data_IF_076284250993
#
_entry.id   IF_076284250993
#
_cell.length_a   1.000
_cell.length_b   1.000
_cell.length_c   1.000
_cell.angle_alpha   90.00
_cell.angle_beta   90.00
_cell.angle_gamma   90.00
#
_symmetry.space_group_name_H-M   'P 1'
#
loop_
_entity.id
_entity.type
_entity.pdbx_description
1 polymer ?
#
# COMPACT_ATOMS: atom_id res chain seq x y z
N UNK A 1 -10.32 -0.93 -4.53
CA UNK A 1 -10.87 -2.09 -4.74
C UNK A 1 -12.03 -2.43 -5.59
N UNK A 2 -12.36 -3.89 -5.49
CA UNK A 2 -13.74 -4.13 -6.23
C UNK A 2 -14.99 -4.26 -5.69
N UNK A 3 -15.99 -4.31 -6.21
CA UNK A 3 -17.52 -4.86 -5.32
C UNK A 3 -18.68 -4.56 -6.09
N UNK A 4 -19.87 -5.50 -6.02
CA UNK A 4 -20.70 -5.80 -7.05
C UNK A 4 -22.26 -5.71 -5.58
N UNK A 5 -23.10 -4.62 -6.31
CA UNK A 5 -24.46 -3.86 -5.87
C UNK A 5 -25.00 -5.62 -5.58
N UNK A 6 -25.36 -5.97 -4.34
CA UNK A 6 -25.83 -6.64 -4.00
C UNK A 6 -27.93 -6.73 -3.97
N UNK A 7 -27.81 -5.28 -4.09
CA UNK A 7 -29.20 -4.51 -3.88
C UNK A 7 -29.57 -3.19 -4.90
N UNK A 8 -30.55 -2.68 -5.23
CA UNK A 8 -30.88 -1.77 -6.05
C UNK A 8 -30.31 -0.50 -4.92
N UNK A 9 -29.11 0.15 -5.07
CA UNK A 9 -29.17 1.25 -3.87
C UNK A 9 -28.73 2.79 -4.23
N UNK A 10 -28.73 4.10 -3.73
CA UNK A 10 -28.71 5.40 -4.02
C UNK A 10 -27.32 5.28 -3.52
N UNK A 11 -26.61 6.20 -3.96
CA UNK A 11 -25.51 6.68 -3.37
C UNK A 11 -25.54 8.35 -3.28
N UNK A 12 -25.24 9.03 -2.07
CA UNK A 12 -24.80 10.70 -1.53
C UNK A 12 -25.43 11.01 -2.35
N UNK A 13 -24.75 10.81 -3.71
CA UNK A 13 -24.62 12.11 -4.47
C UNK A 13 -25.79 11.55 -5.57
N UNK A 14 -27.08 11.19 -5.14
CA UNK A 14 -27.50 10.96 -6.25
C UNK A 14 -27.57 9.88 -7.51
N UNK A 15 -26.64 8.92 -7.91
CA UNK A 15 -26.24 7.92 -8.72
C UNK A 15 -26.88 6.64 -7.76
N UNK A 16 -27.88 6.31 -8.63
CA UNK A 16 -28.09 4.97 -8.77
C UNK A 16 -27.32 3.68 -9.63
N UNK A 17 -27.02 2.76 -8.77
CA UNK A 17 -26.88 1.66 -8.78
C UNK A 17 -27.92 0.25 -8.81
N UNK A 18 -28.14 -0.16 -9.91
CA UNK A 18 -28.52 -1.57 -9.62
C UNK A 18 -27.78 -2.59 -9.12
N UNK A 19 -28.97 -3.44 -8.94
CA UNK A 19 -28.49 -4.71 -8.60
C UNK A 19 -27.24 -5.75 -9.42
N UNK A 20 -26.29 -6.15 -8.88
CA UNK A 20 -25.01 -6.34 -10.20
C UNK A 20 -24.33 -5.47 -10.56
N UNK A 21 -24.33 -4.62 -10.68
CA UNK A 21 -23.44 -3.78 -11.12
C UNK A 21 -22.11 -3.63 -9.98
N UNK A 22 -21.36 -3.65 -11.05
CA UNK A 22 -19.48 -3.77 -10.40
C UNK A 22 -19.50 -2.50 -10.20
N UNK A 23 -18.44 -2.18 -9.08
CA UNK A 23 -17.51 -1.02 -8.75
C UNK A 23 -16.50 -1.42 -8.58
N UNK A 24 -15.66 -0.33 -8.96
CA UNK A 24 -14.34 0.16 -8.42
C UNK A 24 -14.23 1.23 -7.42
N UNK A 25 -13.75 1.08 -6.51
CA UNK A 25 -13.17 2.50 -5.46
C UNK A 25 -11.82 2.83 -6.04
N UNK A 26 -11.39 3.96 -6.09
CA UNK A 26 -10.32 4.13 -6.22
C UNK A 26 -9.55 4.83 -4.95
N UNK A 27 -8.04 4.11 -4.75
CA UNK A 27 -7.50 3.74 -4.03
C UNK A 27 -6.59 5.78 -3.78
N UNK A 28 -7.01 6.43 -4.83
CA UNK A 28 -6.80 7.68 -4.94
C UNK A 28 -6.09 8.75 -3.42
N UNK A 29 -7.08 7.97 -2.60
CA UNK A 29 -7.39 9.17 -1.07
C UNK A 29 -5.48 8.86 -0.72
N UNK A 30 -5.04 7.70 -1.06
CA UNK A 30 -3.61 7.47 -0.14
C UNK A 30 -2.65 8.63 -0.99
N UNK A 31 -2.87 9.00 -2.17
CA UNK A 31 -1.60 9.87 -2.89
C UNK A 31 -2.47 11.68 -3.01
N UNK A 32 -3.27 11.74 -1.90
CA UNK A 32 -3.66 13.16 -1.77
C UNK A 32 -2.81 14.02 -0.87
N UNK A 33 -2.42 15.13 -1.23
CA UNK A 33 -1.85 15.77 -0.10
C UNK A 33 -2.50 16.33 1.10
N UNK A 34 -3.94 16.45 1.13
CA UNK A 34 -4.62 16.84 1.96
C UNK A 34 -4.58 16.11 3.52
N UNK A 35 -4.51 14.55 2.95
CA UNK A 35 -4.53 13.38 3.48
C UNK A 35 -2.94 13.27 4.08
N UNK A 36 -1.98 13.12 3.27
CA UNK A 36 -0.60 12.80 3.55
C UNK A 36 0.57 14.44 2.93
N UNK A 37 0.72 15.02 3.39
CA UNK A 37 1.29 16.34 3.06
C UNK A 37 2.86 15.15 2.57
N UNK A 38 3.48 16.22 1.30
CA UNK A 38 4.53 15.51 0.59
C UNK A 38 3.98 13.81 0.53
N UNK A 39 3.52 13.49 -0.51
CA UNK A 39 3.12 12.59 -0.77
C UNK A 39 3.50 11.68 -1.69
N UNK A 40 4.45 12.27 -2.18
CA UNK A 40 4.88 12.24 -3.69
C UNK A 40 6.62 11.99 -3.13
N UNK A 41 6.59 12.28 -1.82
CA UNK A 41 8.71 12.23 -1.16
C UNK A 41 8.22 10.74 -0.67
N UNK A 42 9.00 10.03 -0.46
CA UNK A 42 9.18 8.92 0.10
C UNK A 42 9.94 9.05 1.84
N UNK A 43 8.81 9.12 2.88
CA UNK A 43 9.57 9.07 3.59
C UNK A 43 9.33 7.82 4.93
N UNK A 44 10.12 7.54 5.39
CA UNK A 44 10.00 6.35 5.68
C UNK A 44 9.52 6.66 7.05
N UNK A 45 9.17 7.34 7.97
CA UNK A 45 9.19 7.62 9.20
C UNK A 45 7.81 7.87 9.44
N UNK A 46 7.14 8.67 8.09
CA UNK A 46 5.96 9.34 8.50
C UNK A 46 4.59 8.55 8.86
N UNK A 47 4.45 7.35 8.89
CA UNK A 47 3.73 6.66 9.52
C UNK A 47 4.32 6.21 11.41
N UNK A 48 5.37 6.31 11.62
CA UNK A 48 5.33 6.63 12.65
C UNK A 48 5.47 7.67 13.46
N UNK A 49 5.33 8.63 12.79
CA UNK A 49 5.17 9.97 13.27
C UNK A 49 3.55 9.84 13.65
N UNK A 50 2.97 9.63 12.65
CA UNK A 50 1.14 9.42 12.60
C UNK A 50 0.73 8.83 13.78
N UNK A 51 1.73 7.81 14.45
CA UNK A 51 1.32 6.73 15.31
C UNK A 51 1.77 7.33 16.51
N UNK A 52 2.62 8.18 16.69
CA UNK A 52 3.34 8.91 18.04
C UNK A 52 2.26 10.11 18.22
N UNK A 53 2.08 10.75 17.39
CA UNK A 53 0.77 11.81 17.51
C UNK A 53 -0.64 11.14 17.70
N UNK A 54 -0.93 9.64 18.12
CA UNK A 54 -2.30 8.55 17.96
C UNK A 54 -2.83 8.64 17.32
N UNK A 55 -2.90 8.79 15.89
CA UNK A 55 -3.72 8.02 14.60
C UNK A 55 -3.84 6.80 14.65
N UNK A 56 -4.94 5.99 15.29
CA UNK A 56 -5.11 4.48 15.10
C UNK A 56 -4.70 3.71 13.90
N UNK A 57 -5.12 4.58 12.75
CA UNK A 57 -4.81 4.16 11.25
C UNK A 57 -3.75 4.07 10.51
N UNK A 58 -2.48 4.40 11.66
CA UNK A 58 -1.49 4.45 10.80
C UNK A 58 -0.16 3.65 11.10
N UNK A 59 -1.27 2.08 11.63
CA UNK A 59 -0.56 1.02 11.17
C UNK A 59 -0.58 0.36 9.89
N UNK A 60 0.32 -0.51 9.68
CA UNK A 60 0.60 -0.96 8.42
C UNK A 60 -0.90 -1.63 7.73
N UNK A 61 -1.19 -2.94 9.10
CA UNK A 61 -2.30 -3.49 8.89
C UNK A 61 -4.26 -2.69 9.11
N UNK A 62 -3.52 -1.88 9.51
CA UNK A 62 -5.24 -0.84 9.23
C UNK A 62 -5.47 -0.51 7.78
N UNK A 63 -6.77 -0.39 7.99
CA UNK A 63 -7.95 0.02 6.77
C UNK A 63 -8.67 0.48 6.99
N UNK A 64 -8.95 1.94 6.18
CA UNK A 64 -9.31 3.09 5.95
C UNK A 64 -9.77 3.57 4.87
N UNK A 65 -10.81 4.47 4.69
CA UNK A 65 -11.15 4.89 3.03
C UNK A 65 -9.73 5.13 2.68
N UNK A 66 -8.98 5.94 3.42
CA UNK A 66 -7.80 7.03 2.85
C UNK A 66 -6.48 5.75 2.87
N UNK A 67 -6.86 4.55 3.22
CA UNK A 67 -5.62 3.01 3.21
C UNK A 67 -6.29 2.14 3.06
N UNK A 68 -6.50 2.12 1.73
CA UNK A 68 -7.14 0.64 1.01
C UNK A 68 -6.33 -0.52 0.33
N UNK A 69 -4.67 -0.63 0.84
CA UNK A 69 -3.98 -1.35 0.34
C UNK A 69 -4.50 -3.25 0.72
N UNK A 70 -5.00 -3.22 2.31
CA UNK A 70 -5.63 -4.38 2.59
C UNK A 70 -7.60 -4.27 2.17
N UNK A 71 -7.71 -3.40 1.16
CA UNK A 71 -9.35 -2.89 0.88
C UNK A 71 -9.75 -2.71 2.50
N UNK A 72 -11.09 -2.20 2.46
CA UNK A 72 -11.66 -1.93 3.53
C UNK A 72 -13.13 -2.52 4.02
N UNK A 73 -13.78 -1.92 4.97
CA UNK A 73 -14.96 -2.84 5.55
C UNK A 73 -14.67 -4.00 6.14
N UNK A 74 -16.15 -4.58 5.92
CA UNK A 74 -16.54 -6.55 6.25
C UNK A 74 -15.52 -7.45 5.21
N UNK A 75 -14.78 -6.54 4.20
CA UNK A 75 -13.88 -7.79 3.26
C UNK A 75 -13.18 -7.14 3.01
N UNK A 76 -12.18 -6.61 4.30
CA UNK A 76 -10.94 -6.21 4.49
C UNK A 76 -10.11 -7.74 4.56
N UNK A 77 -8.94 -7.76 3.54
CA UNK A 77 -8.26 -8.85 4.00
C UNK A 77 -7.90 -9.56 5.08
N UNK A 78 -8.62 -10.96 5.27
CA UNK A 78 -8.20 -11.19 6.34
C UNK A 78 -7.13 -11.81 6.95
N UNK A 79 -5.98 -12.24 5.90
CA UNK A 79 -4.32 -12.14 6.17
C UNK A 79 -3.38 -11.21 6.24
N UNK A 80 -3.73 -10.23 6.60
CA UNK A 80 -3.39 -8.54 6.38
C UNK A 80 -2.44 -8.60 7.82
N UNK A 81 -2.69 -9.26 8.76
CA UNK A 81 -2.07 -9.22 10.07
C UNK A 81 -0.79 -10.49 9.52
N UNK A 82 -0.94 -11.77 9.10
CA UNK A 82 -0.18 -12.61 8.69
C UNK A 82 1.28 -11.67 7.59
N UNK A 83 0.38 -11.30 6.58
CA UNK A 83 1.47 -10.40 5.81
C UNK A 83 2.04 -9.39 6.13
N UNK A 84 1.68 -8.82 7.51
CA UNK A 84 2.47 -7.70 7.70
C UNK A 84 3.93 -8.29 9.04
N UNK A 85 3.60 -9.69 9.53
CA UNK A 85 4.25 -10.44 10.18
C UNK A 85 5.66 -10.91 9.20
N UNK A 86 4.68 -11.65 7.96
CA UNK A 86 5.85 -12.25 6.99
C UNK A 86 6.40 -11.17 6.31
N UNK A 87 6.02 -9.55 6.07
CA UNK A 87 6.77 -8.66 5.10
C UNK A 87 7.68 -8.38 6.26
N UNK A 88 7.61 -8.14 7.40
CA UNK A 88 8.50 -7.38 8.36
C UNK A 88 9.99 -8.15 8.67
N UNK A 89 9.23 -9.54 8.67
CA UNK A 89 10.76 -10.47 9.13
C UNK A 89 11.51 -10.28 7.44
N UNK A 90 10.61 -10.97 6.80
CA UNK A 90 11.69 -10.43 5.33
C UNK A 90 12.66 -9.65 5.24
N UNK A 91 11.75 -8.14 5.53
CA UNK A 91 12.59 -7.07 5.45
C UNK A 91 13.70 -6.76 6.04
N UNK A 92 13.61 -6.99 7.32
CA UNK A 92 14.28 -6.99 8.40
C UNK A 92 15.53 -7.78 8.19
N UNK A 93 15.67 -9.06 7.37
CA UNK A 93 16.51 -10.02 7.65
C UNK A 93 17.32 -9.80 6.00
N UNK A 94 16.53 -9.47 4.83
CA UNK A 94 17.02 -8.38 3.89
C UNK A 94 17.84 -7.37 3.82
N UNK A 95 17.46 -6.59 4.79
CA UNK A 95 17.97 -5.06 5.30
C UNK A 95 19.44 -5.04 6.26
N UNK A 96 19.66 -6.52 7.01
CA UNK A 96 20.45 -7.08 8.06
C UNK A 96 22.00 -7.79 6.67
N UNK A 97 21.04 -8.44 5.96
CA UNK A 97 22.35 -8.89 5.01
C UNK A 97 22.51 -8.71 4.02
N UNK A 98 22.05 -7.20 3.38
CA UNK A 98 22.33 -7.07 2.21
C UNK A 98 22.43 -5.55 2.12
N UNK A 99 23.01 -5.28 1.10
CA UNK A 99 23.17 -3.56 0.56
C UNK A 99 22.08 -3.80 -0.78
N UNK A 100 21.12 -2.64 -1.38
CA UNK A 100 20.75 -2.27 -2.03
C UNK A 100 20.71 -1.11 -2.69
N UNK A 101 20.76 -1.17 -4.01
CA UNK A 101 21.05 0.22 -4.94
C UNK A 101 20.60 -0.28 -6.32
N UNK A 102 19.61 0.62 -6.58
CA UNK A 102 18.94 0.81 -8.21
C UNK A 102 19.70 1.81 -8.48
N UNK A 103 19.70 1.27 -9.96
CA UNK A 103 20.39 1.37 -11.45
C UNK A 103 20.05 2.53 -11.57
N UNK A 104 19.27 2.86 -11.61
CA UNK A 104 18.18 4.42 -12.03
C UNK A 104 18.59 5.09 -10.92
N UNK A 105 18.71 6.46 -10.92
CA UNK A 105 18.45 7.90 -10.42
C UNK A 105 17.20 8.27 -10.30
N UNK A 106 16.58 8.41 -11.89
CA UNK A 106 15.19 8.72 -11.52
C UNK A 106 14.10 7.06 -10.95
N UNK A 107 13.09 8.10 -10.51
CA UNK A 107 11.48 7.05 -10.49
C UNK A 107 11.04 6.42 -11.33
N UNK A 108 11.69 4.68 -11.66
CA UNK A 108 10.90 4.20 -13.34
C UNK A 108 9.85 4.56 -13.01
N UNK A 109 9.05 4.68 -14.33
CA UNK A 109 7.84 5.20 -14.53
C UNK A 109 6.85 3.30 -14.37
N UNK A 110 5.69 4.02 -13.72
CA UNK A 110 4.89 3.08 -13.24
C UNK A 110 4.39 1.62 -14.23
N UNK A 111 4.23 0.68 -14.11
CA UNK A 111 4.18 -0.08 -15.20
C UNK A 111 2.27 -0.56 -15.01
N UNK A 112 1.68 0.39 -16.27
CA UNK A 112 0.30 -0.27 -16.04
C UNK A 112 -0.32 -1.08 -16.88
N UNK A 113 -1.09 -2.17 -16.26
CA UNK A 113 -1.85 -3.01 -17.06
C UNK A 113 -3.12 -2.56 -16.59
N UNK A 114 -3.75 -1.99 -17.70
CA UNK A 114 -5.57 -1.43 -17.54
C UNK A 114 -5.11 -0.61 -16.29
N UNK A 115 -6.47 -1.27 -15.35
CA UNK A 115 -6.55 -0.54 -14.04
C UNK A 115 -5.66 -0.90 -12.74
N UNK A 116 -4.63 -1.62 -13.14
CA UNK A 116 -3.71 -2.10 -12.30
C UNK A 116 -2.16 -1.13 -12.45
N UNK A 117 -1.46 -0.61 -11.24
CA UNK A 117 -0.07 -0.61 -11.15
C UNK A 117 0.70 -1.24 -10.61
N UNK A 118 1.00 -1.55 -11.15
CA UNK A 118 2.55 -3.07 -11.15
C UNK A 118 3.86 -2.21 -10.74
N UNK A 119 5.04 -2.99 -10.07
CA UNK A 119 6.44 -2.49 -9.86
C UNK A 119 6.95 -3.05 -11.22
N UNK A 120 7.62 -1.88 -12.25
CA UNK A 120 8.10 -2.32 -13.26
C UNK A 120 8.79 -3.12 -13.51
N UNK A 121 8.51 -4.53 -13.78
CA UNK A 121 9.48 -5.88 -13.72
C UNK A 121 10.51 -5.82 -15.10
N UNK A 122 10.82 -4.34 -15.69
CA UNK A 122 12.18 -4.80 -16.02
C UNK A 122 13.47 -3.37 -15.20
N UNK A 123 12.99 -3.05 -13.77
CA UNK A 123 13.76 -2.33 -13.02
C UNK A 123 14.70 -3.35 -12.24
N UNK A 124 15.70 -3.19 -12.55
CA UNK A 124 17.07 -3.84 -11.84
C UNK A 124 17.73 -3.51 -11.10
N UNK A 125 17.93 -4.05 -9.46
CA UNK A 125 18.09 -3.70 -8.33
C UNK A 125 19.15 -4.46 -8.02
N UNK A 126 20.48 -3.70 -7.90
CA UNK A 126 21.43 -4.45 -7.51
C UNK A 126 21.76 -4.53 -6.30
N UNK A 127 22.19 -5.86 -5.62
CA UNK A 127 22.18 -6.46 -4.23
C UNK A 127 24.06 -6.73 -4.28
N UNK A 128 24.84 -6.19 -2.73
CA UNK A 128 25.27 -6.64 -2.69
C UNK A 128 24.91 -7.75 -0.78
N UNK A 129 26.03 -8.59 -0.97
CA UNK A 129 25.71 -9.53 0.54
C UNK A 129 26.58 -8.34 1.41
N UNK A 130 26.42 -8.14 2.80
CA UNK A 130 26.79 -7.58 3.73
C UNK A 130 27.27 -8.52 4.64
N UNK A 131 28.44 -8.09 5.39
CA UNK A 131 29.02 -8.96 6.10
C UNK A 131 28.53 -8.72 7.45
N UNK A 132 28.10 -10.01 7.77
CA UNK A 132 27.01 -9.51 9.38
C UNK A 132 27.28 -9.42 10.50
N UNK A 133 26.98 -8.52 11.27
CA UNK A 133 27.30 -7.81 12.50
C UNK A 133 26.35 -8.56 13.34
N UNK A 134 25.55 -9.43 13.22
CA UNK A 134 24.53 -10.25 14.18
C UNK A 134 24.32 -11.40 13.26
N UNK A 135 24.70 -12.87 14.10
CA UNK A 135 24.52 -13.63 13.48
C UNK A 135 22.84 -14.06 14.02
N UNK A 136 21.77 -14.46 13.13
CA UNK A 136 20.36 -14.72 13.41
C UNK A 136 20.07 -16.48 13.33
#
# INVERSE_FOLDING_TARGET
MHRAAVRDTVLPDGTRMVKGSKLMISGHQSMDPSVYPDVDKFDGHRFLRLRNEGLPTAQFVSTSPCTMGFGHGGQACPGRFFANAELKIALAHMLLKYDFKVKTVARPPVFQVSLLNLANPTENIMVRRREEEICM
#
